data_IF_889257976835
#
_entry.id   IF_889257976835
#
_cell.length_a   1.000
_cell.length_b   1.000
_cell.length_c   1.000
_cell.angle_alpha   90.00
_cell.angle_beta   90.00
_cell.angle_gamma   90.00
#
_symmetry.space_group_name_H-M   'P 1'
#
loop_
_entity.id
_entity.type
_entity.pdbx_description
1 polymer ?
#
# COMPACT_ATOMS: atom_id res chain seq x y z
N UNK A 1 71.23 -31.61 27.36
CA UNK A 1 71.15 -30.12 26.75
C UNK A 1 70.31 -30.12 25.85
N UNK A 2 70.15 -31.42 25.13
CA UNK A 2 69.05 -31.96 24.14
C UNK A 2 67.74 -32.05 24.84
N UNK A 3 67.78 -33.08 26.21
CA UNK A 3 66.39 -32.92 26.68
C UNK A 3 65.75 -31.42 27.65
N UNK A 4 66.39 -30.78 27.73
CA UNK A 4 65.63 -29.84 28.11
C UNK A 4 65.50 -28.69 27.26
N UNK A 5 65.64 -28.47 25.54
CA UNK A 5 65.32 -27.84 24.93
C UNK A 5 64.01 -29.06 24.09
N UNK A 6 64.20 -29.51 24.34
CA UNK A 6 62.76 -31.18 23.80
C UNK A 6 61.16 -30.70 24.76
N UNK A 7 61.80 -30.70 26.46
CA UNK A 7 60.77 -30.28 27.31
C UNK A 7 60.24 -28.53 26.83
N UNK A 8 60.76 -28.09 26.55
CA UNK A 8 60.59 -26.71 26.27
C UNK A 8 59.62 -26.27 24.65
N UNK A 9 60.18 -27.45 23.76
CA UNK A 9 59.32 -27.23 22.58
C UNK A 9 58.00 -28.04 22.89
N UNK A 10 57.66 -28.82 23.94
CA UNK A 10 56.33 -29.77 24.01
C UNK A 10 55.81 -28.77 24.61
N UNK A 11 56.27 -28.09 25.52
CA UNK A 11 55.47 -27.09 26.33
C UNK A 11 55.20 -25.59 25.68
N UNK A 12 56.13 -25.40 24.31
CA UNK A 12 55.45 -24.22 23.73
C UNK A 12 54.25 -24.91 22.48
N UNK A 13 54.57 -26.11 22.10
CA UNK A 13 53.41 -26.76 20.93
C UNK A 13 52.06 -27.03 21.86
N UNK A 14 52.17 -27.76 23.11
CA UNK A 14 50.96 -27.08 24.14
C UNK A 14 50.36 -25.91 24.36
N UNK A 15 50.75 -25.07 24.88
CA UNK A 15 50.30 -23.78 24.69
C UNK A 15 49.99 -23.02 23.33
N UNK A 16 50.85 -23.52 22.41
CA UNK A 16 49.92 -23.31 21.12
C UNK A 16 48.62 -24.03 20.43
N UNK A 17 48.34 -25.07 21.14
CA UNK A 17 47.08 -25.90 21.11
C UNK A 17 46.05 -25.62 21.73
N UNK A 18 46.45 -25.04 22.94
CA UNK A 18 45.83 -24.62 23.76
C UNK A 18 45.49 -22.83 23.59
N UNK A 19 45.74 -22.57 22.84
CA UNK A 19 45.53 -21.34 22.04
C UNK A 19 44.64 -21.12 20.75
N UNK A 20 44.64 -22.32 20.08
CA UNK A 20 43.85 -22.30 18.90
C UNK A 20 42.58 -23.23 19.12
N UNK A 21 42.66 -23.64 20.06
CA UNK A 21 41.37 -24.37 20.54
C UNK A 21 40.75 -23.44 20.91
N UNK A 22 41.31 -22.27 21.93
CA UNK A 22 40.67 -21.20 22.56
C UNK A 22 39.56 -19.86 21.75
N UNK A 23 40.83 -20.30 20.40
CA UNK A 23 40.12 -19.15 18.90
C UNK A 23 38.80 -18.88 18.34
N UNK A 24 38.76 -20.70 18.45
CA UNK A 24 37.17 -20.82 17.91
C UNK A 24 36.08 -20.67 19.05
N UNK A 25 35.66 -19.66 19.19
CA UNK A 25 34.74 -19.48 19.80
C UNK A 25 34.09 -18.72 18.34
N UNK A 26 33.06 -19.92 18.12
CA UNK A 26 31.90 -19.65 17.58
C UNK A 26 31.31 -18.84 17.79
N UNK A 27 31.01 -17.42 16.78
CA UNK A 27 30.07 -16.50 17.21
C UNK A 27 28.92 -16.98 16.29
N UNK A 28 28.20 -17.91 17.30
CA UNK A 28 26.56 -18.30 16.99
C UNK A 28 26.20 -17.02 17.27
N UNK A 29 25.76 -16.43 16.14
CA UNK A 29 25.32 -15.01 15.64
C UNK A 29 23.72 -15.03 16.49
N UNK A 30 23.88 -14.78 17.15
CA UNK A 30 22.00 -14.40 18.32
C UNK A 30 21.09 -14.24 16.91
N UNK A 31 20.40 -15.66 17.09
CA UNK A 31 19.28 -15.31 16.12
C UNK A 31 18.11 -14.33 16.42
N UNK A 32 17.98 -13.54 15.73
CA UNK A 32 16.72 -12.74 16.24
C UNK A 32 15.50 -13.13 15.86
N UNK A 33 14.84 -13.13 16.86
CA UNK A 33 13.37 -13.28 17.25
C UNK A 33 12.53 -12.62 16.62
N UNK A 34 11.53 -12.62 15.39
CA UNK A 34 10.63 -11.67 15.10
C UNK A 34 9.19 -12.60 15.16
N UNK A 35 8.11 -12.12 16.10
CA UNK A 35 6.85 -12.05 16.13
C UNK A 35 6.06 -12.26 15.01
N UNK A 36 5.48 -12.94 15.38
CA UNK A 36 4.05 -13.06 13.96
C UNK A 36 2.62 -13.18 14.31
N UNK A 37 1.85 -12.09 14.68
CA UNK A 37 1.07 -12.45 15.21
C UNK A 37 -0.51 -12.27 14.60
N UNK A 38 -1.27 -13.31 14.43
CA UNK A 38 -2.15 -13.07 13.25
C UNK A 38 -3.18 -14.28 13.47
N UNK A 39 -4.29 -14.10 13.14
CA UNK A 39 -5.57 -15.49 13.70
C UNK A 39 -4.70 -16.83 12.72
N UNK A 40 -4.40 -17.83 13.65
CA UNK A 40 -4.58 -19.44 13.15
C UNK A 40 -5.86 -20.28 13.02
N UNK A 41 -6.61 -19.66 13.85
CA UNK A 41 -7.67 -20.08 14.39
C UNK A 41 -9.26 -19.33 13.69
N UNK A 42 -10.47 -19.90 13.92
CA UNK A 42 -11.69 -19.34 14.22
C UNK A 42 -11.59 -18.96 12.57
N UNK A 43 -13.14 -17.73 12.31
CA UNK A 43 -13.03 -17.48 10.87
C UNK A 43 -12.15 -16.70 9.37
N UNK A 44 -11.07 -16.16 10.77
CA UNK A 44 -9.94 -15.66 9.77
C UNK A 44 -9.07 -16.27 9.36
N UNK A 45 -8.65 -17.50 9.70
CA UNK A 45 -8.06 -19.31 9.53
C UNK A 45 -7.10 -18.94 8.62
N UNK A 46 -7.65 -19.46 7.86
CA UNK A 46 -7.56 -19.17 5.96
C UNK A 46 -6.53 -18.07 5.82
N UNK A 47 -7.19 -16.66 6.79
CA UNK A 47 -6.52 -15.24 5.62
C UNK A 47 -5.00 -15.99 6.36
N UNK A 48 -5.23 -16.14 8.22
CA UNK A 48 -3.79 -16.17 8.87
C UNK A 48 -2.70 -17.09 8.21
N UNK A 49 -3.23 -18.19 7.92
CA UNK A 49 -2.56 -19.52 7.12
C UNK A 49 -2.02 -18.89 5.83
N UNK A 50 -2.60 -18.41 5.10
CA UNK A 50 -2.13 -17.48 3.34
C UNK A 50 -1.07 -16.89 4.25
N UNK A 51 -0.85 -15.71 4.89
CA UNK A 51 0.17 -14.91 5.82
C UNK A 51 0.95 -15.70 6.11
N UNK A 52 1.21 -16.68 7.06
CA UNK A 52 2.30 -17.40 7.42
C UNK A 52 2.99 -18.38 6.55
N UNK A 53 2.03 -18.75 5.41
CA UNK A 53 2.93 -19.63 4.07
C UNK A 53 3.71 -18.58 3.58
N UNK A 54 3.43 -17.29 3.27
CA UNK A 54 4.22 -16.16 2.63
C UNK A 54 4.94 -15.61 3.68
N UNK A 55 4.90 -15.46 5.23
CA UNK A 55 6.05 -15.61 5.83
C UNK A 55 7.23 -16.50 5.85
N UNK A 56 6.83 -17.34 5.67
CA UNK A 56 8.04 -18.59 5.39
C UNK A 56 8.63 -18.80 4.44
N UNK A 57 7.60 -18.53 3.10
CA UNK A 57 8.65 -18.42 1.85
C UNK A 57 9.46 -17.47 2.05
N UNK A 58 8.87 -16.20 2.29
CA UNK A 58 9.94 -14.96 2.19
C UNK A 58 11.57 -15.45 3.10
N UNK A 59 11.36 -15.91 4.47
CA UNK A 59 12.15 -16.43 5.17
C UNK A 59 13.58 -17.66 4.41
N UNK A 60 12.52 -18.36 3.86
CA UNK A 60 13.30 -19.46 2.94
C UNK A 60 13.49 -18.84 1.95
N UNK A 61 13.59 -17.90 1.08
CA UNK A 61 13.77 -17.36 0.26
C UNK A 61 15.19 -16.27 0.66
N UNK A 62 15.17 -15.65 1.49
CA UNK A 62 16.35 -15.02 2.24
C UNK A 62 17.43 -15.87 2.67
N UNK A 63 17.25 -17.35 2.76
CA UNK A 63 18.17 -17.90 3.11
C UNK A 63 19.41 -17.38 3.93
N UNK A 64 18.99 -17.02 5.01
CA UNK A 64 19.48 -16.71 6.42
C UNK A 64 18.95 -17.25 7.40
N UNK A 65 20.15 -17.77 8.70
CA UNK A 65 19.57 -18.35 10.01
C UNK A 65 19.54 -17.61 11.00
N UNK A 66 20.02 -15.79 9.99
CA UNK A 66 20.07 -15.10 11.59
C UNK A 66 18.97 -14.58 11.80
N UNK A 67 17.56 -15.26 11.45
CA UNK A 67 16.30 -14.66 12.07
C UNK A 67 15.54 -16.04 11.69
N UNK A 68 14.65 -16.02 12.86
CA UNK A 68 13.74 -16.72 13.05
C UNK A 68 11.85 -15.85 13.23
N UNK A 69 10.95 -16.91 12.38
CA UNK A 69 9.43 -16.54 13.10
C UNK A 69 8.93 -17.07 14.07
N UNK A 70 8.77 -16.24 14.93
CA UNK A 70 7.69 -17.16 15.87
C UNK A 70 6.20 -16.79 15.77
N UNK A 71 5.37 -17.61 15.17
CA UNK A 71 3.91 -17.41 14.85
C UNK A 71 2.83 -17.75 16.37
N UNK A 72 2.07 -16.40 16.37
CA UNK A 72 0.55 -16.92 17.72
C UNK A 72 -0.03 -16.68 17.26
N UNK A 73 -1.48 -17.30 17.95
CA UNK A 73 -2.88 -17.36 17.07
C UNK A 73 -3.48 -16.05 17.86
N UNK A 74 -3.81 -14.96 17.39
CA UNK A 74 -4.43 -13.95 18.53
C UNK A 74 -6.06 -14.43 18.25
N UNK A 75 -6.47 -15.66 17.37
CA UNK A 75 -8.02 -15.60 17.13
C UNK A 75 -8.35 -14.12 16.70
N UNK A 76 -7.79 -13.15 16.10
CA UNK A 76 -8.91 -12.23 15.59
C UNK A 76 -9.47 -11.29 16.38
N UNK A 77 -8.94 -11.64 17.97
CA UNK A 77 -9.05 -11.03 18.89
C UNK A 77 -8.36 -9.82 19.97
N UNK A 78 -8.92 -8.61 20.70
CA UNK A 78 -7.69 -7.46 20.66
C UNK A 78 -7.39 -8.31 22.36
N UNK A 79 -8.61 -9.17 23.33
CA UNK A 79 -6.99 -9.20 24.35
C UNK A 79 -6.19 -10.55 23.98
N UNK A 80 -6.66 -11.34 23.42
CA UNK A 80 -5.72 -12.35 22.97
C UNK A 80 -4.58 -11.46 22.11
N UNK A 81 -4.68 -10.96 21.28
CA UNK A 81 -3.87 -9.84 20.42
C UNK A 81 -2.56 -9.37 21.93
N UNK A 82 -3.07 -8.98 22.91
CA UNK A 82 -2.46 -8.18 24.07
C UNK A 82 -1.53 -9.26 24.62
N UNK A 83 -2.25 -10.50 24.93
CA UNK A 83 -1.87 -11.48 25.71
C UNK A 83 -0.58 -12.20 25.01
N UNK A 84 -0.95 -12.76 23.74
CA UNK A 84 0.40 -13.40 22.90
C UNK A 84 1.42 -12.60 22.49
N UNK A 85 1.08 -11.24 22.83
CA UNK A 85 2.36 -9.85 22.59
C UNK A 85 3.02 -10.25 23.89
N UNK A 86 2.41 -10.04 24.67
CA UNK A 86 3.23 -9.62 26.39
C UNK A 86 4.15 -11.20 26.28
N UNK A 87 3.90 -12.29 25.87
CA UNK A 87 4.31 -13.79 25.95
C UNK A 87 5.72 -13.16 25.42
N UNK A 88 5.33 -12.77 24.07
CA UNK A 88 6.58 -12.67 22.78
C UNK A 88 7.36 -11.85 23.64
N UNK A 89 7.15 -10.62 24.16
CA UNK A 89 7.92 -9.55 24.57
C UNK A 89 8.87 -9.90 26.02
N UNK A 90 7.96 -11.00 26.51
CA UNK A 90 8.82 -11.64 27.79
C UNK A 90 10.21 -12.38 26.90
N UNK A 91 9.72 -13.13 26.48
CA UNK A 91 10.56 -14.11 25.22
C UNK A 91 11.94 -13.13 24.47
N UNK A 92 11.68 -11.73 25.14
CA UNK A 92 13.00 -11.05 23.74
C UNK A 92 12.79 -10.67 22.69
N UNK A 93 11.29 -10.74 22.37
CA UNK A 93 11.23 -10.11 21.07
C UNK A 93 10.70 -8.89 20.61
N UNK A 94 11.07 -8.07 19.92
CA UNK A 94 11.07 -6.59 20.11
C UNK A 94 10.66 -5.92 18.70
N UNK A 95 10.22 -7.12 17.57
CA UNK A 95 9.64 -6.93 16.52
C UNK A 95 8.25 -7.94 16.47
N UNK A 96 7.04 -7.64 15.98
CA UNK A 96 6.19 -8.32 15.78
C UNK A 96 5.53 -7.77 14.72
N UNK A 97 5.35 -8.63 13.52
CA UNK A 97 4.95 -8.75 12.16
C UNK A 97 3.71 -8.62 12.13
N UNK A 98 2.42 -7.94 12.35
CA UNK A 98 0.56 -8.29 12.61
C UNK A 98 0.74 -6.76 13.73
N UNK A 99 -0.80 -7.32 14.28
CA UNK A 99 -1.82 -8.12 13.83
C UNK A 99 -2.25 -7.43 12.36
N UNK A 100 -2.80 -8.29 11.93
CA UNK A 100 -3.66 -7.80 10.47
C UNK A 100 -4.80 -6.80 10.43
N UNK A 101 -5.94 -6.74 11.55
CA UNK A 101 -7.38 -6.03 11.39
C UNK A 101 -7.04 -4.84 12.70
N UNK A 102 -7.31 -3.84 12.12
CA UNK A 102 -6.91 -2.71 13.22
C UNK A 102 -7.90 -2.55 14.43
N UNK A 103 -8.83 -3.50 14.70
CA UNK A 103 -9.83 -3.38 16.28
C UNK A 103 -8.87 -4.80 17.07
N UNK A 104 -7.82 -4.82 16.77
CA UNK A 104 -6.67 -5.89 17.19
C UNK A 104 -5.28 -4.93 17.80
N UNK A 105 -5.05 -3.77 16.75
CA UNK A 105 -4.17 -2.89 17.67
C UNK A 105 -5.04 -1.95 18.73
N UNK A 106 -5.72 -1.85 19.41
CA UNK A 106 -6.38 -1.20 19.98
C UNK A 106 -5.76 -0.92 22.11
N UNK A 107 -5.34 -2.07 22.30
CA UNK A 107 -4.48 -2.39 23.51
C UNK A 107 -3.07 -2.44 23.31
N UNK A 108 -2.73 -2.10 22.32
CA UNK A 108 -0.72 -2.52 22.21
C UNK A 108 -0.12 -1.33 22.60
N UNK A 109 -0.63 -0.20 22.80
CA UNK A 109 -0.15 0.92 23.49
C UNK A 109 0.10 1.11 24.71
N UNK A 110 -0.42 -0.54 25.62
CA UNK A 110 -0.30 -0.43 26.97
C UNK A 110 0.98 -1.23 26.90
N UNK A 111 1.71 -1.54 25.49
CA UNK A 111 2.99 -2.52 25.97
C UNK A 111 3.75 -1.43 25.87
N UNK A 112 5.38 -1.35 25.92
CA UNK A 112 6.40 -0.88 25.94
C UNK A 112 6.74 -0.29 24.73
N UNK A 113 7.17 0.82 24.52
CA UNK A 113 7.45 1.28 23.40
C UNK A 113 8.50 1.04 22.53
N UNK A 114 9.38 0.21 22.98
CA UNK A 114 10.07 -0.78 22.45
C UNK A 114 9.81 -2.08 21.89
N UNK A 115 8.83 -2.50 21.89
CA UNK A 115 8.16 -3.45 21.38
C UNK A 115 7.50 -2.80 20.21
N UNK A 116 7.97 -3.40 18.63
CA UNK A 116 7.67 -2.78 17.15
C UNK A 116 6.30 -3.30 16.66
N UNK A 117 5.26 -3.06 16.47
CA UNK A 117 4.14 -3.58 15.95
C UNK A 117 4.34 -3.22 14.19
N UNK A 118 4.49 -4.42 13.21
CA UNK A 118 4.10 -3.84 11.94
C UNK A 118 2.78 -4.03 11.39
N UNK A 119 1.79 -3.76 11.48
CA UNK A 119 0.49 -4.02 11.43
C UNK A 119 0.12 -4.00 9.94
N UNK A 120 -0.20 -4.85 9.64
CA UNK A 120 -1.08 -4.61 7.89
C UNK A 120 -2.25 -3.69 7.90
N UNK A 121 -2.99 -2.99 8.90
CA UNK A 121 -4.02 -2.12 8.66
C UNK A 121 -3.57 -1.22 7.50
N UNK A 122 -4.42 -0.93 7.22
CA UNK A 122 -4.55 0.62 6.40
C UNK A 122 -4.69 1.44 7.14
N UNK A 123 -5.56 1.75 8.28
CA UNK A 123 -5.59 3.11 8.72
C UNK A 123 -4.09 3.33 9.86
N UNK A 124 -3.92 4.34 9.52
CA UNK A 124 -2.80 5.35 10.26
C UNK A 124 -3.25 5.86 11.94
N UNK A 125 -2.40 5.51 13.16
CA UNK A 125 -3.10 5.98 13.94
C UNK A 125 -1.71 6.40 14.54
N UNK A 126 -1.78 7.98 14.42
CA UNK A 126 -0.70 8.43 14.92
C UNK A 126 -0.24 8.58 16.41
N UNK A 127 -1.37 8.59 17.31
CA UNK A 127 -1.21 8.24 18.95
C UNK A 127 -0.27 7.21 19.09
N UNK A 128 -0.19 6.21 18.29
CA UNK A 128 0.76 4.74 18.76
C UNK A 128 2.11 4.84 18.32
N UNK A 129 2.85 5.31 18.73
CA UNK A 129 4.24 5.46 18.46
C UNK A 129 4.72 3.75 18.16
N UNK A 130 4.00 3.28 19.01
CA UNK A 130 4.81 1.71 18.62
C UNK A 130 4.22 0.37 17.29
N UNK A 131 3.47 1.24 16.73
CA UNK A 131 2.54 0.54 15.81
C UNK A 131 2.66 1.36 14.35
N UNK A 132 3.39 0.47 13.21
CA UNK A 132 3.47 1.01 11.91
C UNK A 132 2.56 0.58 11.24
N UNK A 133 1.70 1.34 10.47
CA UNK A 133 1.01 0.85 9.52
C UNK A 133 1.87 0.37 8.50
N UNK A 134 1.72 -0.91 8.14
CA UNK A 134 2.35 -1.43 7.03
C UNK A 134 1.01 -1.60 5.88
N UNK A 135 -0.05 -1.49 5.76
CA UNK A 135 -0.91 -2.11 4.85
C UNK A 135 -0.95 -0.71 3.76
N UNK A 136 -1.59 -0.79 2.85
CA UNK A 136 -1.79 0.11 1.50
C UNK A 136 -2.58 1.00 2.69
N UNK A 137 -2.38 1.95 2.79
CA UNK A 137 -3.03 3.08 3.47
C UNK A 137 -2.78 4.51 2.56
N UNK A 138 -4.19 5.67 2.89
CA UNK A 138 -3.83 6.47 1.92
C UNK A 138 -3.28 7.56 1.82
N UNK A 139 -2.19 7.76 2.54
CA UNK A 139 -1.29 8.32 2.59
C UNK A 139 0.35 7.94 1.56
N UNK A 140 0.29 6.87 1.56
CA UNK A 140 1.53 5.81 0.21
C UNK A 140 0.20 6.04 -1.05
N UNK A 141 -0.88 5.64 -1.27
CA UNK A 141 -1.54 5.90 -2.59
C UNK A 141 -1.30 7.50 -2.46
N UNK A 142 -1.72 8.68 -2.28
CA UNK A 142 -1.64 9.46 -2.74
C UNK A 142 -0.35 10.08 -2.37
N UNK A 143 0.77 9.40 -2.52
CA UNK A 143 2.17 10.14 -2.28
C UNK A 143 2.31 8.96 -3.86
N UNK A 144 2.10 7.89 -3.94
CA UNK A 144 2.02 7.62 -5.61
C UNK A 144 1.47 8.37 -6.60
N UNK A 145 -0.06 8.67 -6.61
CA UNK A 145 -0.50 9.54 -7.09
C UNK A 145 0.06 11.39 -7.28
N UNK A 146 1.05 11.55 -6.21
CA UNK A 146 1.32 12.82 -6.91
C UNK A 146 2.60 12.61 -7.48
N UNK A 147 3.29 11.41 -7.34
CA UNK A 147 4.09 11.16 -8.26
C UNK A 147 4.34 10.57 -9.50
N UNK A 148 2.98 9.85 -9.56
CA UNK A 148 2.75 9.57 -11.03
C UNK A 148 2.05 11.43 -12.10
N UNK A 149 1.43 11.89 -10.78
CA UNK A 149 1.18 13.55 -11.74
C UNK A 149 2.19 14.17 -12.17
N UNK A 150 3.11 13.87 -11.52
CA UNK A 150 4.45 14.54 -11.63
C UNK A 150 5.30 13.88 -12.79
N UNK A 151 5.11 13.28 -13.11
CA UNK A 151 5.88 12.15 -14.20
C UNK A 151 5.37 12.17 -15.30
N UNK A 152 3.81 12.50 -15.17
CA UNK A 152 2.99 12.74 -16.25
C UNK A 152 2.58 13.68 -16.64
N UNK A 153 3.02 15.29 -16.14
CA UNK A 153 2.83 16.83 -16.47
C UNK A 153 1.49 17.36 -15.74
N UNK A 154 0.98 16.22 -15.16
CA UNK A 154 -0.92 16.54 -14.45
C UNK A 154 -0.27 17.72 -14.07
N UNK A 155 -1.04 18.99 -13.70
CA UNK A 155 -1.26 20.11 -13.01
C UNK A 155 -2.49 20.61 -12.51
N UNK A 156 -3.47 20.50 -13.23
CA UNK A 156 -5.17 20.00 -12.51
C UNK A 156 -5.54 19.11 -12.22
N UNK A 157 -5.88 18.28 -10.98
CA UNK A 157 -6.35 17.45 -10.68
C UNK A 157 -7.58 17.94 -10.05
N UNK A 158 -8.83 17.31 -10.23
CA UNK A 158 -10.30 17.55 -9.26
C UNK A 158 -10.15 16.38 -8.47
N UNK A 159 -10.68 16.19 -7.26
CA UNK A 159 -10.94 14.97 -6.73
C UNK A 159 -12.38 14.74 -5.95
N UNK A 160 -12.80 13.96 -6.77
CA UNK A 160 -14.51 13.19 -6.57
C UNK A 160 -13.90 11.94 -5.22
N UNK A 161 -15.07 12.10 -3.91
CA UNK A 161 -14.63 11.27 -3.38
C UNK A 161 -16.17 10.99 -2.06
N UNK A 162 -17.04 9.88 -1.97
CA UNK A 162 -17.62 9.71 -1.06
C UNK A 162 -17.95 10.44 0.11
N UNK A 163 -18.72 11.10 0.52
CA UNK A 163 -19.31 11.78 1.43
C UNK A 163 -19.25 10.18 2.90
N UNK A 164 -18.86 9.62 3.10
CA UNK A 164 -18.61 8.48 3.94
C UNK A 164 -17.82 8.09 5.10
N UNK A 165 -17.81 7.27 5.67
CA UNK A 165 -16.80 6.77 6.71
C UNK A 165 -15.33 6.59 6.10
N UNK A 166 -14.80 6.49 4.77
CA UNK A 166 -13.88 6.41 4.61
C UNK A 166 -13.68 8.09 4.10
N UNK A 167 -14.40 9.16 4.13
CA UNK A 167 -13.49 10.30 3.88
C UNK A 167 -12.71 10.76 4.70
N UNK A 168 -12.60 10.30 5.56
CA UNK A 168 -11.51 10.91 6.89
C UNK A 168 -10.48 10.32 6.91
N UNK A 169 -10.17 9.25 6.45
CA UNK A 169 -8.86 8.63 5.86
C UNK A 169 -8.41 9.08 4.88
N UNK A 170 -9.25 9.36 3.75
CA UNK A 170 -9.11 10.28 2.20
C UNK A 170 -8.15 11.75 2.93
N UNK A 171 -9.18 12.35 3.51
CA UNK A 171 -8.66 13.41 4.48
C UNK A 171 -7.44 13.75 4.80
N UNK A 172 -6.80 12.31 5.64
CA UNK A 172 -5.16 12.44 6.15
C UNK A 172 -4.30 12.21 4.95
N UNK A 173 -4.24 11.05 4.01
CA UNK A 173 -4.33 10.94 3.36
C UNK A 173 -3.53 12.22 2.20
N UNK A 174 -4.44 13.11 1.82
CA UNK A 174 -4.55 14.31 1.01
C UNK A 174 -3.27 14.98 2.17
N UNK A 175 -3.65 15.50 3.55
CA UNK A 175 -3.13 16.10 4.15
C UNK A 175 -1.54 16.19 4.28
N UNK A 176 -1.69 14.50 4.77
CA UNK A 176 -0.17 14.29 4.98
C UNK A 176 0.94 13.91 3.41
N UNK A 177 0.20 13.38 2.31
CA UNK A 177 1.09 13.43 0.80
C UNK A 177 1.16 15.08 0.71
N UNK A 178 0.06 16.09 1.05
CA UNK A 178 0.35 17.12 0.67
C UNK A 178 0.13 17.67 -1.23
N UNK A 179 -0.13 16.54 -1.65
CA UNK A 179 -0.75 16.52 -3.04
C UNK A 179 -1.40 17.62 -3.55
N UNK A 180 -1.13 18.35 -4.53
CA UNK A 180 -1.73 19.62 -5.26
C UNK A 180 -2.81 19.00 -5.57
N UNK A 181 -4.18 19.39 -5.40
CA UNK A 181 -5.05 19.93 -6.42
C UNK A 181 -6.04 20.67 -6.42
N UNK A 182 -6.73 21.12 -7.96
CA UNK A 182 -7.27 22.25 -8.16
C UNK A 182 -8.65 22.38 -7.51
N UNK A 183 -9.17 21.65 -6.68
CA UNK A 183 -10.35 21.32 -6.30
C UNK A 183 -10.38 19.91 -6.00
N UNK A 184 -11.70 19.69 -4.81
CA UNK A 184 -12.29 18.72 -4.32
C UNK A 184 -13.90 18.88 -4.34
N UNK A 185 -14.55 17.74 -4.43
CA UNK A 185 -16.16 17.38 -4.16
C UNK A 185 -16.43 16.11 -3.65
N UNK A 186 -16.79 16.10 -2.72
CA UNK A 186 -17.55 15.42 -1.65
C UNK A 186 -19.04 15.19 -2.22
N UNK A 187 -19.30 14.12 -2.37
CA UNK A 187 -20.72 13.61 -2.93
C UNK A 187 -21.40 12.51 -2.12
N UNK A 188 -22.90 12.73 -2.04
CA UNK A 188 -23.93 11.66 -1.68
C UNK A 188 -23.60 10.46 -2.20
N UNK A 189 -22.95 9.39 -2.04
CA UNK A 189 -22.89 8.11 -2.56
C UNK A 189 -24.69 7.36 -2.97
N UNK A 190 -25.57 7.96 -3.03
CA UNK A 190 -27.17 7.56 -3.57
C UNK A 190 -26.77 7.44 -4.85
N UNK A 191 -26.73 6.37 -5.10
CA UNK A 191 -26.81 6.39 -6.97
C UNK A 191 -28.01 6.98 -7.59
N UNK A 192 -29.11 7.53 -6.84
CA UNK A 192 -29.91 8.25 -7.91
C UNK A 192 -29.35 10.07 -7.70
N UNK A 193 -28.49 10.30 -6.94
CA UNK A 193 -28.28 11.59 -6.79
C UNK A 193 -26.78 11.86 -7.78
N UNK A 194 -25.73 10.73 -7.89
CA UNK A 194 -24.72 10.88 -8.06
C UNK A 194 -24.64 11.19 -9.88
N UNK A 195 -25.47 11.18 -10.88
CA UNK A 195 -25.22 11.65 -12.30
C UNK A 195 -25.84 13.31 -12.39
N UNK A 196 -26.54 13.61 -11.18
CA UNK A 196 -27.54 15.33 -10.67
C UNK A 196 -26.25 15.79 -10.80
N UNK A 197 -25.54 15.52 -9.25
CA UNK A 197 -24.07 16.38 -8.51
C UNK A 197 -23.39 16.03 -9.93
N UNK A 198 -22.51 14.84 -10.22
CA UNK A 198 -21.50 15.56 -11.33
C UNK A 198 -22.03 16.37 -12.63
N UNK A 199 -23.08 16.56 -13.35
CA UNK A 199 -23.67 17.55 -14.30
C UNK A 199 -23.08 18.80 -13.53
N UNK A 200 -23.66 19.11 -11.84
CA UNK A 200 -23.69 20.34 -11.74
C UNK A 200 -22.27 20.94 -11.06
N UNK A 201 -21.12 19.70 -10.91
CA UNK A 201 -19.78 20.26 -10.61
C UNK A 201 -18.88 20.27 -11.84
N UNK A 202 -19.42 19.59 -13.29
CA UNK A 202 -19.03 19.42 -14.93
C UNK A 202 -19.47 20.81 -15.14
N UNK A 203 -20.17 21.65 -14.33
CA UNK A 203 -20.96 22.56 -15.36
C UNK A 203 -21.54 21.94 -16.88
N UNK A 204 -22.05 20.65 -17.12
CA UNK A 204 -22.51 19.68 -18.37
C UNK A 204 -23.74 20.76 -18.94
N UNK A 205 -24.76 21.14 -18.21
CA UNK A 205 -25.68 21.62 -18.96
C UNK A 205 -25.60 23.01 -19.22
N UNK A 206 -24.37 24.16 -18.84
CA UNK A 206 -23.66 25.25 -19.31
C UNK A 206 -23.37 25.29 -20.41
N UNK A 207 -22.14 23.81 -20.13
CA UNK A 207 -21.62 23.80 -21.62
C UNK A 207 -22.61 23.19 -23.17
N UNK A 208 -23.47 22.52 -22.48
CA UNK A 208 -24.36 22.16 -23.54
C UNK A 208 -25.39 23.17 -24.13
N UNK A 209 -25.70 24.25 -23.26
CA UNK A 209 -26.17 25.44 -23.70
C UNK A 209 -25.91 26.16 -24.60
N UNK A 210 -24.08 26.37 -24.08
CA UNK A 210 -23.19 27.13 -24.38
C UNK A 210 -23.11 26.40 -26.36
N UNK A 211 -23.30 25.32 -26.48
CA UNK A 211 -23.22 24.86 -27.69
C UNK A 211 -24.39 24.87 -28.35
N UNK A 212 -25.61 24.55 -27.99
CA UNK A 212 -26.85 24.87 -28.64
C UNK A 212 -26.44 26.78 -28.90
N UNK A 213 -25.95 27.62 -28.43
CA UNK A 213 -26.29 29.01 -28.22
C UNK A 213 -25.11 29.34 -29.67
N UNK A 214 -24.19 28.56 -29.52
CA UNK A 214 -22.82 28.75 -31.02
C UNK A 214 -23.29 28.39 -32.04
N UNK A 215 -24.19 27.42 -32.05
CA UNK A 215 -24.84 26.79 -33.11
C UNK A 215 -25.45 27.57 -33.88
N UNK A 216 -26.68 28.07 -32.71
CA UNK A 216 -27.80 29.46 -33.20
C UNK A 216 -26.77 30.73 -33.72
N UNK A 217 -25.75 30.63 -33.41
CA UNK A 217 -25.01 32.18 -33.82
C UNK A 217 -24.18 32.10 -35.06
N UNK A 218 -23.65 30.48 -35.16
CA UNK A 218 -23.26 30.31 -36.57
C UNK A 218 -24.49 30.28 -37.84
N UNK A 219 -25.67 29.41 -37.33
CA UNK A 219 -27.09 29.54 -38.33
C UNK A 219 -27.26 31.12 -38.65
N UNK A 220 -27.04 32.06 -37.80
CA UNK A 220 -27.38 33.41 -37.74
C UNK A 220 -26.44 34.34 -38.77
N UNK A 221 -25.13 33.38 -38.96
CA UNK A 221 -24.03 34.41 -39.14
C UNK A 221 -23.75 34.47 -40.76
N UNK A 222 -23.30 35.02 -41.41
CA UNK A 222 -22.69 35.58 -42.89
C UNK A 222 -21.55 34.95 -43.13
N UNK A 223 -20.83 33.92 -42.23
CA UNK A 223 -19.95 32.83 -42.45
C UNK A 223 -19.41 31.93 -43.64
N UNK A 224 -18.37 32.03 -44.44
CA UNK A 224 -18.59 31.77 -45.97
C UNK A 224 -18.60 29.65 -45.77
N UNK A 225 -18.54 29.22 -44.37
CA UNK A 225 -18.39 27.73 -44.26
C UNK A 225 -19.47 27.45 -43.41
N UNK A 226 -20.32 28.31 -43.15
CA UNK A 226 -21.35 27.88 -42.23
C UNK A 226 -22.01 26.59 -42.10
N UNK A 227 -22.55 25.96 -43.11
CA UNK A 227 -23.09 24.81 -43.34
C UNK A 227 -21.50 23.71 -42.79
N UNK A 228 -20.97 23.54 -42.62
CA UNK A 228 -19.47 23.16 -42.83
C UNK A 228 -19.42 23.09 -41.20
N UNK A 229 -19.05 24.14 -40.93
CA UNK A 229 -19.05 24.68 -38.84
C UNK A 229 -20.14 23.98 -38.54
N UNK A 230 -21.50 24.31 -38.69
CA UNK A 230 -22.63 23.23 -38.10
C UNK A 230 -22.56 22.68 -38.11
N UNK A 231 -22.34 21.46 -38.80
CA UNK A 231 -22.05 20.16 -39.48
C UNK A 231 -20.86 19.29 -38.15
N UNK A 232 -20.06 20.33 -38.08
CA UNK A 232 -19.04 20.12 -36.84
C UNK A 232 -19.46 20.35 -35.47
N UNK A 233 -19.98 21.58 -35.10
CA UNK A 233 -20.78 21.62 -34.09
C UNK A 233 -21.57 20.67 -33.42
N UNK A 234 -22.62 20.27 -34.38
CA UNK A 234 -23.72 18.90 -34.15
C UNK A 234 -22.78 17.69 -33.78
N UNK A 235 -21.62 17.36 -34.50
CA UNK A 235 -20.95 16.43 -33.30
C UNK A 235 -20.70 16.64 -32.04
N UNK A 236 -20.58 17.40 -31.29
CA UNK A 236 -20.09 17.68 -30.34
C UNK A 236 -21.52 17.77 -29.29
N UNK A 237 -21.00 17.22 -28.05
CA UNK A 237 -21.95 16.57 -26.81
C UNK A 237 -21.95 18.33 -25.79
N UNK A 238 -20.69 18.68 -25.98
CA UNK A 238 -20.88 19.64 -25.42
C UNK A 238 -19.56 20.86 -25.94
N UNK A 239 -19.48 22.21 -26.06
CA UNK A 239 -18.23 23.22 -26.02
C UNK A 239 -18.15 23.85 -24.50
N UNK A 240 -17.31 24.56 -24.60
CA UNK A 240 -16.63 24.98 -23.17
C UNK A 240 -15.57 24.40 -22.87
N UNK A 241 -14.77 24.71 -21.75
CA UNK A 241 -13.36 24.14 -21.40
C UNK A 241 -13.72 23.79 -19.95
N UNK A 242 -13.36 22.68 -19.78
CA UNK A 242 -13.13 22.17 -18.28
C UNK A 242 -11.79 22.76 -17.68
N UNK A 243 -11.51 23.26 -16.19
CA UNK A 243 -10.37 23.67 -15.87
C UNK A 243 -9.26 22.84 -15.16
N UNK A 244 -9.39 21.22 -15.58
CA UNK A 244 -9.06 20.24 -14.96
C UNK A 244 -8.79 19.63 -15.91
N UNK A 245 -7.48 18.31 -15.92
CA UNK A 245 -6.45 17.30 -16.97
C UNK A 245 -6.90 16.42 -16.32
N UNK A 246 -7.26 16.17 -15.22
CA UNK A 246 -7.51 14.81 -14.58
C UNK A 246 -8.04 14.86 -13.58
N UNK A 247 -9.01 13.59 -13.03
CA UNK A 247 -9.96 13.55 -11.95
C UNK A 247 -9.44 12.43 -11.27
N UNK A 248 -8.91 12.25 -10.05
CA UNK A 248 -8.73 11.51 -8.68
C UNK A 248 -10.28 11.05 -8.30
N UNK A 249 -10.59 9.97 -8.57
CA UNK A 249 -11.65 8.72 -7.78
C UNK A 249 -11.44 8.24 -6.89
N UNK A 250 -11.72 8.99 -5.70
CA UNK A 250 -11.25 7.80 -4.33
C UNK A 250 -12.47 7.29 -3.91
N UNK A 251 -12.70 6.60 -4.51
CA UNK A 251 -13.77 5.62 -4.32
C UNK A 251 -14.03 4.24 -5.10
N UNK A 252 -14.37 2.97 -4.69
CA UNK A 252 -14.48 1.64 -4.63
C UNK A 252 -15.73 1.35 -5.17
N UNK A 253 -15.86 -0.11 -5.99
CA UNK A 253 -16.89 -1.05 -6.53
C UNK A 253 -17.93 -0.35 -7.54
N UNK A 254 -19.07 -0.39 -6.84
CA UNK A 254 -20.23 0.32 -8.10
C UNK A 254 -20.52 1.48 -7.92
N UNK A 255 -20.14 2.76 -6.94
CA UNK A 255 -19.96 3.80 -6.29
C UNK A 255 -18.75 4.31 -7.63
N UNK A 256 -18.01 3.64 -7.58
CA UNK A 256 -16.85 4.28 -8.52
C UNK A 256 -17.32 4.55 -9.96
N UNK A 257 -17.53 2.86 -10.41
CA UNK A 257 -18.26 3.05 -11.91
C UNK A 257 -19.41 3.92 -11.68
N UNK A 258 -20.27 4.25 -10.94
CA UNK A 258 -21.52 5.19 -11.40
C UNK A 258 -20.60 6.36 -11.21
N UNK A 259 -20.01 6.97 -10.67
CA UNK A 259 -19.53 8.50 -11.02
C UNK A 259 -18.29 8.57 -12.44
N UNK A 260 -17.75 7.46 -12.68
CA UNK A 260 -16.82 7.33 -13.57
C UNK A 260 -17.67 7.70 -15.08
N UNK A 261 -18.98 6.71 -14.91
CA UNK A 261 -19.72 6.64 -15.89
C UNK A 261 -20.60 8.05 -16.12
N UNK A 262 -20.78 8.60 -15.00
CA UNK A 262 -21.74 9.86 -15.03
C UNK A 262 -20.44 11.23 -15.28
N UNK A 263 -18.76 11.17 -15.52
CA UNK A 263 -18.09 11.73 -16.02
C UNK A 263 -18.32 11.30 -17.64
N UNK A 264 -18.91 10.33 -17.79
CA UNK A 264 -18.68 10.16 -19.63
C UNK A 264 -19.67 10.73 -19.91
N UNK A 265 -20.81 10.38 -19.22
CA UNK A 265 -22.04 10.94 -19.91
C UNK A 265 -22.03 12.64 -20.02
N UNK A 266 -21.48 13.29 -19.02
CA UNK A 266 -21.23 14.59 -19.09
C UNK A 266 -20.02 15.03 -19.81
N UNK A 267 -20.05 14.08 -21.04
CA UNK A 267 -18.97 14.59 -21.94
C UNK A 267 -17.35 14.96 -21.05
N UNK A 268 -17.12 14.12 -20.63
CA UNK A 268 -15.52 14.08 -19.67
C UNK A 268 -15.11 12.42 -19.67
N UNK A 269 -14.76 11.93 -20.92
CA UNK A 269 -14.52 10.85 -20.60
C UNK A 269 -13.29 10.34 -20.47
N UNK A 270 -12.54 9.16 -20.37
CA UNK A 270 -11.11 9.38 -19.88
C UNK A 270 -9.47 9.69 -21.24
N UNK A 271 -10.42 10.05 -22.52
CA UNK A 271 -9.70 10.26 -23.49
C UNK A 271 -9.40 12.01 -23.66
N UNK A 272 -10.47 12.60 -22.62
CA UNK A 272 -10.21 14.11 -22.56
C UNK A 272 -9.48 14.41 -21.31
N UNK A 273 -9.63 13.65 -20.02
CA UNK A 273 -8.97 13.79 -18.69
C UNK A 273 -8.08 12.30 -18.35
N UNK A 274 -7.44 12.54 -17.70
CA UNK A 274 -6.83 11.94 -17.04
C UNK A 274 -7.50 10.86 -15.88
N UNK A 275 -7.81 9.72 -15.87
CA UNK A 275 -8.68 9.58 -14.79
C UNK A 275 -7.42 8.37 -13.68
N UNK A 276 -7.58 8.63 -12.24
CA UNK A 276 -6.90 7.93 -11.60
C UNK A 276 -7.77 8.08 -10.62
N UNK A 277 -7.56 6.56 -10.11
CA UNK A 277 -8.32 6.33 -8.38
C UNK A 277 -7.23 5.61 -7.95
N UNK A 278 -7.69 5.03 -6.44
CA UNK A 278 -6.96 4.57 -5.21
C UNK A 278 -6.77 3.03 -6.07
N UNK A 279 -6.01 2.21 -4.99
CA UNK A 279 -6.03 0.83 -4.98
C UNK A 279 -6.90 0.52 -5.98
N UNK A 280 -6.86 -0.49 -6.79
CA UNK A 280 -7.93 -0.83 -7.40
C UNK A 280 -7.62 -2.99 -7.66
N UNK A 281 -6.19 -2.95 -7.44
CA UNK A 281 -5.84 -4.17 -8.08
C UNK A 281 -7.07 -5.42 -7.38
N UNK A 282 -7.29 -5.62 -6.73
CA UNK A 282 -7.99 -6.64 -6.21
C UNK A 282 -9.46 -6.69 -7.16
N UNK A 283 -9.95 -5.49 -7.86
CA UNK A 283 -10.82 -5.30 -8.55
C UNK A 283 -10.86 -5.97 -9.94
N UNK A 284 -11.31 -7.02 -10.43
CA UNK A 284 -10.68 -7.46 -11.83
C UNK A 284 -12.14 -7.09 -12.58
N UNK A 285 -13.31 -6.23 -12.42
CA UNK A 285 -14.34 -5.83 -12.46
C UNK A 285 -14.72 -5.01 -13.40
N UNK A 286 -13.90 -3.69 -12.36
CA UNK A 286 -13.27 -2.54 -13.16
C UNK A 286 -12.08 -2.83 -14.24
N UNK A 287 -11.18 -3.33 -14.23
CA UNK A 287 -10.80 -3.50 -15.48
C UNK A 287 -10.85 -3.67 -16.79
N UNK A 288 -12.19 -4.37 -16.33
CA UNK A 288 -12.50 -5.35 -17.78
C UNK A 288 -13.67 -3.76 -18.41
N UNK A 289 -13.96 -2.70 -18.02
CA UNK A 289 -15.23 -1.80 -17.86
C UNK A 289 -14.39 -1.23 -18.91
N UNK A 290 -14.56 -1.27 -20.16
CA UNK A 290 -13.91 -0.55 -21.34
C UNK A 290 -14.04 0.63 -21.55
N UNK A 291 -15.47 1.03 -21.01
CA UNK A 291 -15.79 2.89 -21.23
C UNK A 291 -15.22 3.68 -20.44
N UNK A 292 -14.70 3.20 -19.32
CA UNK A 292 -13.88 3.84 -18.26
C UNK A 292 -12.20 3.94 -18.17
N UNK A 293 -11.65 2.98 -19.68
CA UNK A 293 -10.22 2.70 -19.15
C UNK A 293 -9.87 3.93 -20.53
N UNK A 294 -8.51 4.52 -20.65
CA UNK A 294 -7.29 3.87 -19.13
C UNK A 294 -7.85 4.32 -18.36
N UNK A 295 -7.87 3.31 -17.01
CA UNK A 295 -7.84 4.48 -15.52
C UNK A 295 -6.58 3.80 -14.93
N UNK A 296 -6.08 4.80 -13.83
CA UNK A 296 -4.48 4.87 -13.41
C UNK A 296 -4.95 4.52 -11.87
N UNK A 297 -3.95 4.01 -11.44
CA UNK A 297 -4.11 3.93 -10.06
C UNK A 297 -2.79 3.04 -9.27
N UNK A 298 -2.76 3.30 -7.80
CA UNK A 298 -1.45 2.97 -7.12
C UNK A 298 -1.21 1.48 -6.52
N UNK A 299 -0.50 1.04 -6.82
CA UNK A 299 -0.77 -0.68 -7.19
C UNK A 299 0.72 -1.31 -6.69
N UNK A 300 1.37 -2.76 -6.39
CA UNK A 300 2.54 -3.10 -6.50
C UNK A 300 3.31 -2.97 -7.54
N UNK A 301 4.04 -3.56 -7.87
CA UNK A 301 4.81 -3.98 -9.10
C UNK A 301 4.44 -5.04 -9.56
N UNK A 302 3.81 -5.52 -10.61
CA UNK A 302 3.23 -6.13 -11.36
C UNK A 302 4.06 -7.44 -11.28
N UNK A 303 4.83 -7.45 -11.84
CA UNK A 303 6.06 -8.30 -12.34
C UNK A 303 6.77 -9.20 -10.69
N UNK A 304 6.79 -8.49 -10.01
CA UNK A 304 6.72 -8.96 -8.73
C UNK A 304 5.95 -9.86 -8.20
N UNK A 305 5.08 -9.19 -8.11
CA UNK A 305 3.47 -10.02 -7.68
C UNK A 305 3.51 -11.35 -8.43
N UNK A 306 3.72 -11.16 -9.61
CA UNK A 306 3.45 -12.43 -10.67
C UNK A 306 4.16 -13.73 -10.34
N UNK A 307 5.77 -13.16 -10.33
CA UNK A 307 6.61 -14.13 -9.79
C UNK A 307 6.60 -14.42 -8.50
N UNK A 308 5.85 -13.96 -7.25
CA UNK A 308 5.37 -14.46 -6.03
C UNK A 308 4.50 -15.11 -6.11
N UNK A 309 3.25 -14.61 -6.84
CA UNK A 309 2.20 -15.83 -6.65
C UNK A 309 2.83 -17.03 -7.56
N UNK A 310 3.57 -17.00 -8.22
CA UNK A 310 4.22 -18.44 -9.13
C UNK A 310 4.74 -19.17 -8.49
N UNK A 311 5.86 -18.87 -7.29
CA UNK A 311 6.45 -19.30 -6.26
C UNK A 311 5.79 -19.82 -5.36
N UNK A 312 4.24 -19.17 -4.46
CA UNK A 312 3.39 -19.40 -3.59
C UNK A 312 2.76 -20.52 -4.06
N UNK A 313 1.98 -20.13 -5.20
CA UNK A 313 1.37 -21.36 -6.40
C UNK A 313 2.19 -22.94 -5.92
N UNK A 314 3.44 -22.70 -6.51
CA UNK A 314 4.53 -23.78 -6.64
C UNK A 314 4.77 -24.68 -5.58
N UNK A 315 4.95 -24.04 -3.89
CA UNK A 315 5.25 -24.08 -2.85
C UNK A 315 4.19 -24.91 -2.29
N UNK A 316 3.10 -24.13 -2.64
CA UNK A 316 2.11 -24.62 -1.49
C UNK A 316 0.80 -25.12 -2.26
N UNK A 317 0.87 -25.04 -3.28
CA UNK A 317 -0.38 -25.78 -4.34
C UNK A 317 -2.16 -24.86 -3.66
N UNK A 318 -1.50 -23.74 -3.42
CA UNK A 318 -2.85 -23.27 -3.20
C UNK A 318 -2.38 -21.46 -3.74
N UNK A 319 -3.35 -20.71 -3.59
CA UNK A 319 -3.73 -19.55 -3.89
C UNK A 319 -3.55 -18.23 -3.14
N UNK A 320 -2.27 -17.51 -3.16
CA UNK A 320 -2.57 -16.64 -2.38
C UNK A 320 -3.26 -15.10 -2.39
N UNK A 321 -3.70 -14.79 -1.27
CA UNK A 321 -4.56 -13.87 -1.37
C UNK A 321 -3.16 -12.27 -1.14
N UNK A 322 -4.15 -11.27 -1.17
CA UNK A 322 -3.19 -9.48 -1.10
C UNK A 322 -2.26 -9.22 -0.03
N UNK A 323 -3.08 -9.22 1.20
CA UNK A 323 -2.12 -9.50 2.69
C UNK A 323 -0.85 -10.19 2.62
N UNK A 324 -1.09 -11.47 2.14
CA UNK A 324 0.13 -12.63 2.16
C UNK A 324 1.11 -11.79 1.35
N UNK A 325 0.76 -11.47 0.06
CA UNK A 325 1.84 -10.66 -0.36
C UNK A 325 2.42 -9.76 0.06
N UNK A 326 1.76 -8.58 0.78
CA UNK A 326 2.21 -7.82 1.56
C UNK A 326 3.22 -8.24 2.68
N UNK A 327 3.02 -9.08 3.21
CA UNK A 327 3.44 -10.45 4.22
C UNK A 327 5.02 -10.11 3.50
N UNK A 328 4.68 -11.39 2.26
CA UNK A 328 6.44 -11.23 2.11
C UNK A 328 7.08 -10.46 1.88
N UNK A 329 6.68 -9.11 1.18
CA UNK A 329 7.76 -8.16 0.97
C UNK A 329 8.40 -7.38 2.46
N UNK A 330 6.88 -7.50 3.38
CA UNK A 330 7.75 -6.91 5.02
C UNK A 330 8.39 -7.68 5.31
N UNK A 331 8.14 -9.18 5.13
CA UNK A 331 9.63 -9.89 6.28
C UNK A 331 10.80 -9.58 5.37
N UNK A 332 10.91 -9.53 4.19
CA UNK A 332 11.96 -8.96 3.28
C UNK A 332 12.93 -7.48 3.53
N UNK A 333 11.58 -6.87 3.89
CA UNK A 333 11.91 -5.37 4.15
C UNK A 333 12.65 -5.74 5.75
N UNK A 334 11.79 -5.86 6.78
CA UNK A 334 12.80 -6.36 8.25
C UNK A 334 13.82 -6.89 7.76
N UNK A 335 14.09 -7.83 7.21
CA UNK A 335 15.54 -8.55 7.23
C UNK A 335 16.24 -7.96 6.60
N UNK A 336 16.13 -6.83 5.72
CA UNK A 336 16.42 -5.82 5.12
C UNK A 336 17.31 -4.58 6.25
N UNK A 337 16.27 -4.73 6.84
CA UNK A 337 16.63 -2.85 8.14
C UNK A 337 17.53 -3.88 9.41
N UNK A 338 17.51 -4.88 9.13
CA UNK A 338 18.09 -5.91 10.59
C UNK A 338 19.40 -5.78 9.86
N UNK A 339 19.56 -6.08 8.58
CA UNK A 339 20.91 -6.53 8.15
C UNK A 339 22.10 -5.20 7.84
N UNK A 340 21.27 -4.19 7.64
CA UNK A 340 21.95 -2.71 6.90
C UNK A 340 22.47 -2.39 8.77
N UNK A 341 21.38 -2.81 9.38
CA UNK A 341 21.83 -2.21 10.98
C UNK A 341 22.49 -3.10 11.84
N UNK A 342 23.25 -3.89 11.17
CA UNK A 342 24.44 -5.49 11.73
C UNK A 342 23.50 -6.28 13.02
N UNK A 343 22.15 -6.37 12.46
CA UNK A 343 21.38 -7.33 13.24
C UNK A 343 20.84 -6.83 14.78
N UNK A 344 20.90 -5.64 14.98
CA UNK A 344 20.97 -4.57 15.87
C UNK A 344 19.82 -4.43 15.98
N UNK A 345 18.26 -5.03 17.06
CA UNK A 345 16.94 -4.48 16.87
C UNK A 345 17.26 -3.20 18.13
N UNK A 346 16.60 -2.45 17.25
CA UNK A 346 16.82 -0.88 16.90
C UNK A 346 15.33 -0.16 16.77
N UNK A 347 14.22 0.38 17.12
CA UNK A 347 13.25 0.58 16.87
C UNK A 347 13.22 2.09 15.97
N UNK A 348 14.28 2.56 16.11
CA UNK A 348 14.71 3.72 15.41
C UNK A 348 14.68 3.75 13.48
N UNK A 349 15.23 2.27 13.46
CA UNK A 349 15.58 1.82 12.03
C UNK A 349 14.29 1.51 11.28
N UNK A 350 13.04 1.51 12.05
CA UNK A 350 12.08 2.36 11.02
C UNK A 350 11.27 3.64 10.97
N UNK A 351 12.03 4.66 11.43
CA UNK A 351 11.75 5.69 11.55
C UNK A 351 12.65 6.44 11.15
N UNK A 352 14.16 6.43 10.86
CA UNK A 352 14.58 7.08 9.88
C UNK A 352 14.43 7.08 8.57
N UNK A 353 14.28 8.41 7.93
CA UNK A 353 14.42 9.45 6.89
C UNK A 353 15.31 8.46 5.77
N UNK A 354 14.56 8.03 4.57
CA UNK A 354 15.32 7.03 3.46
C UNK A 354 16.04 6.06 4.38
N UNK A 355 15.72 5.23 5.15
CA UNK A 355 16.43 3.82 5.09
C UNK A 355 16.44 2.82 4.52
N UNK A 356 14.86 3.08 3.64
CA UNK A 356 14.79 2.81 2.21
C UNK A 356 14.27 3.30 1.27
N UNK A 357 14.13 2.88 0.13
CA UNK A 357 13.54 3.56 -1.34
C UNK A 357 12.22 2.61 -1.76
N UNK A 358 10.95 2.65 -1.25
CA UNK A 358 10.42 1.24 -2.05
C UNK A 358 9.74 2.41 -3.28
#
# INVERSE_FOLDING_TARGET
NIYNKMKYLIKFYTVLIFLTIFSFKSSVADTIKIGLVIPLSGENKELGESVLKSVRLAVNDINDESIVIIPKDNQNDPLQTLEVSKELYSEGIRIIIGPIFKKNTNNLDQLSDDLIFLSFTNKVDESKKNIISSGVNSISQFNAIKKFQTLNKIERSYLFAPDTSILDEIKIGLKKSKIKLKDKFFYDPDPTLITKQIEDVTRYRIRKQNLADEIKRVENSNEINKEKKIAQLEKLDTIGGINFDSVILADFEETLKSVATSLIYTDIPPRRVTYITLNQWFDKSLLNEKMIQPIYFPSVNYDNYQKYLKRYNNYYESKSNQIAFLSYDLTGLVYYLLFKNDFIVDSRIFYEKNSFKG
#
